data_IF_966388802131
#
_entry.id   IF_966388802131
#
_cell.length_a   1.000
_cell.length_b   1.000
_cell.length_c   1.000
_cell.angle_alpha   90.00
_cell.angle_beta   90.00
_cell.angle_gamma   90.00
#
_symmetry.space_group_name_H-M   'P 1'
#
loop_
_entity.id
_entity.type
_entity.pdbx_description
1 polymer ?
#
# COMPACT_ATOMS: atom_id res chain seq x y z
N UNK A 1 -19.21 -0.61 0.35
CA UNK A 1 -19.32 -1.49 -0.33
C UNK A 1 -20.37 -1.91 0.16
N UNK A 2 -21.18 -2.25 -1.05
CA UNK A 2 -22.55 -3.01 -0.73
C UNK A 2 -23.41 -4.48 -0.72
N UNK A 3 -22.61 -5.15 -1.65
CA UNK A 3 -22.81 -6.29 -1.74
C UNK A 3 -21.46 -6.97 -2.35
N UNK A 4 -20.81 -8.38 -1.42
CA UNK A 4 -20.13 -9.25 -2.38
C UNK A 4 -20.77 -10.67 -2.58
N UNK A 5 -20.79 -11.24 -3.64
CA UNK A 5 -21.00 -12.63 -3.58
C UNK A 5 -20.23 -13.54 -4.38
N UNK A 6 -20.16 -15.10 -4.43
CA UNK A 6 -19.21 -15.35 -4.81
C UNK A 6 -19.08 -15.32 -6.74
N UNK A 7 -19.98 -14.34 -7.13
CA UNK A 7 -20.23 -14.13 -8.52
C UNK A 7 -19.88 -12.82 -8.90
N UNK A 8 -20.34 -11.72 -8.35
CA UNK A 8 -20.20 -10.84 -8.65
C UNK A 8 -20.31 -9.41 -7.32
N UNK A 9 -19.86 -8.17 -7.60
CA UNK A 9 -20.03 -7.75 -6.71
C UNK A 9 -21.06 -6.06 -6.75
N UNK A 10 -21.51 -5.45 -5.64
CA UNK A 10 -22.50 -4.00 -6.10
C UNK A 10 -21.16 -3.30 -5.21
N UNK A 11 -20.63 -2.20 -6.52
CA UNK A 11 -19.65 -1.39 -5.90
C UNK A 11 -20.97 0.18 -5.89
N UNK A 12 -20.18 1.28 -4.90
CA UNK A 12 -20.76 1.97 -4.68
C UNK A 12 -19.80 3.16 -5.24
N UNK A 13 -19.69 4.04 -6.49
CA UNK A 13 -18.88 4.54 -7.41
C UNK A 13 -19.35 6.04 -7.96
N UNK A 14 -18.69 6.97 -7.71
CA UNK A 14 -19.20 8.46 -7.83
C UNK A 14 -19.22 8.21 -9.55
N UNK A 15 -20.68 8.82 -10.16
CA UNK A 15 -20.85 8.89 -11.59
C UNK A 15 -20.15 9.31 -12.17
N UNK A 16 -18.88 10.68 -11.56
CA UNK A 16 -18.34 11.56 -12.03
C UNK A 16 -16.69 10.30 -12.58
N UNK A 17 -16.61 9.51 -11.98
CA UNK A 17 -15.68 7.87 -12.52
C UNK A 17 -15.83 7.41 -13.29
N UNK A 18 -15.11 7.37 -14.38
CA UNK A 18 -15.37 6.46 -15.46
C UNK A 18 -14.22 4.99 -15.09
N UNK A 19 -15.22 3.71 -15.16
CA UNK A 19 -14.62 3.06 -14.55
C UNK A 19 -14.28 2.06 -15.76
N UNK A 20 -13.35 1.65 -16.42
CA UNK A 20 -12.74 0.60 -17.49
C UNK A 20 -13.81 -1.05 -17.41
N UNK A 21 -13.85 -1.29 -18.77
CA UNK A 21 -14.83 -2.58 -18.89
C UNK A 21 -14.12 -3.59 -17.80
N UNK A 22 -12.79 -3.93 -17.53
CA UNK A 22 -12.67 -5.32 -16.95
C UNK A 22 -11.75 -4.27 -15.76
N UNK A 23 -11.50 -4.68 -14.72
CA UNK A 23 -10.32 -3.88 -13.94
C UNK A 23 -10.55 -5.01 -12.62
N UNK A 24 -9.01 -4.98 -11.76
CA UNK A 24 -8.47 -5.49 -10.72
C UNK A 24 -9.34 -4.88 -9.31
N UNK A 25 -10.37 -5.70 -8.70
CA UNK A 25 -10.91 -5.17 -7.19
C UNK A 25 -9.99 -6.21 -6.12
N UNK A 26 -9.85 -5.18 -5.64
CA UNK A 26 -9.01 -5.57 -4.26
C UNK A 26 -10.35 -5.33 -3.05
N UNK A 27 -10.40 -6.55 -2.42
CA UNK A 27 -11.51 -6.75 -0.85
C UNK A 27 -10.63 -6.27 -0.09
N UNK A 28 -10.79 -5.00 0.65
CA UNK A 28 -9.53 -4.40 2.05
C UNK A 28 -10.43 -5.42 3.16
N UNK A 29 -10.03 -5.55 3.73
CA UNK A 29 -9.98 -6.50 5.27
C UNK A 29 -10.38 -8.39 4.81
N UNK A 30 -9.88 -8.67 3.68
CA UNK A 30 -9.90 -10.06 3.21
C UNK A 30 -8.24 -10.11 2.04
N UNK A 31 -7.88 -11.46 1.94
CA UNK A 31 -6.77 -11.08 1.53
C UNK A 31 -7.00 -12.01 -0.06
N UNK A 32 -7.51 -11.05 -0.83
CA UNK A 32 -8.56 -11.16 -2.34
C UNK A 32 -8.28 -10.03 -2.83
N UNK A 33 -8.26 -10.33 -4.31
CA UNK A 33 -7.86 -9.95 -5.46
C UNK A 33 -8.82 -10.33 -6.54
N UNK A 34 -9.73 -9.72 -7.17
CA UNK A 34 -10.59 -10.62 -8.36
C UNK A 34 -10.48 -9.72 -9.57
N UNK A 35 -10.27 -10.19 -10.68
CA UNK A 35 -10.49 -9.69 -11.63
C UNK A 35 -11.93 -9.55 -11.92
N UNK A 36 -12.86 -7.84 -12.38
CA UNK A 36 -13.69 -8.24 -12.52
C UNK A 36 -14.48 -7.38 -14.08
N UNK A 37 -15.52 -7.56 -14.37
CA UNK A 37 -15.72 -7.16 -15.43
C UNK A 37 -16.71 -6.14 -15.00
N UNK A 38 -17.54 -5.16 -15.94
CA UNK A 38 -18.53 -4.35 -15.65
C UNK A 38 -19.72 -4.99 -16.54
N UNK A 39 -20.67 -5.28 -15.39
CA UNK A 39 -21.82 -5.52 -16.28
C UNK A 39 -23.08 -4.81 -16.32
N UNK A 40 -23.31 -3.88 -15.67
CA UNK A 40 -24.14 -2.68 -15.34
C UNK A 40 -23.80 -1.82 -14.39
N UNK A 41 -24.39 -0.38 -15.01
CA UNK A 41 -23.96 0.98 -14.02
C UNK A 41 -25.52 1.66 -14.16
N UNK A 42 -25.70 1.91 -12.83
CA UNK A 42 -27.49 2.70 -12.71
C UNK A 42 -26.48 3.91 -11.73
N UNK A 43 -26.51 5.18 -12.11
CA UNK A 43 -25.85 6.43 -11.55
C UNK A 43 -24.78 5.91 -10.60
N UNK A 44 -24.89 5.59 -9.52
CA UNK A 44 -23.89 5.78 -8.20
C UNK A 44 -23.43 4.54 -8.39
N UNK A 45 -24.54 3.50 -8.61
CA UNK A 45 -24.41 2.14 -8.34
C UNK A 45 -23.78 1.12 -9.48
N UNK A 46 -22.85 0.35 -9.51
CA UNK A 46 -21.69 -0.99 -10.64
C UNK A 46 -22.40 -2.04 -10.28
N UNK A 47 -22.90 -2.51 -10.92
CA UNK A 47 -22.96 -3.93 -10.63
C UNK A 47 -21.49 -4.32 -11.65
N UNK A 48 -20.65 -5.35 -10.94
CA UNK A 48 -19.99 -5.83 -11.67
C UNK A 48 -19.69 -7.76 -11.72
N UNK A 49 -19.33 -7.91 -12.03
CA UNK A 49 -18.97 -9.77 -12.53
C UNK A 49 -17.44 -10.21 -12.49
N UNK A 50 -17.54 -10.84 -11.62
CA UNK A 50 -16.17 -12.11 -11.12
C UNK A 50 -15.81 -12.88 -12.31
N UNK A 51 -14.44 -12.60 -13.29
CA UNK A 51 -14.31 -13.10 -13.72
C UNK A 51 -13.26 -14.10 -13.28
N UNK A 52 -12.52 -13.82 -12.63
CA UNK A 52 -11.22 -14.35 -11.55
C UNK A 52 -11.23 -14.27 -10.42
N UNK A 53 -10.54 -15.11 -9.60
CA UNK A 53 -10.00 -14.70 -8.42
C UNK A 53 -8.78 -15.38 -7.93
N UNK A 54 -8.05 -14.73 -7.06
CA UNK A 54 -6.74 -14.97 -6.42
C UNK A 54 -7.02 -14.71 -5.12
N UNK A 55 -5.87 -15.26 -4.73
CA UNK A 55 -5.84 -15.22 -3.18
C UNK A 55 -4.64 -14.51 -3.07
N UNK A 56 -4.68 -13.20 -2.16
CA UNK A 56 -3.35 -12.58 -1.91
C UNK A 56 -2.97 -13.02 -0.84
N UNK A 57 -1.25 -13.81 -1.35
CA UNK A 57 -0.61 -14.36 -0.35
C UNK A 57 0.29 -12.86 0.49
N UNK A 58 -0.37 -12.61 1.21
CA UNK A 58 0.53 -11.46 2.16
C UNK A 58 2.01 -11.90 2.01
N UNK A 59 2.46 -10.88 1.17
CA UNK A 59 4.35 -10.53 1.00
C UNK A 59 4.72 -10.08 2.50
N UNK A 60 4.96 -10.92 3.07
CA UNK A 60 6.02 -10.61 4.29
C UNK A 60 6.46 -9.42 3.60
N UNK A 61 6.32 -8.42 4.27
CA UNK A 61 7.75 -6.92 4.47
C UNK A 61 8.15 -7.49 5.07
N UNK A 62 9.57 -7.99 5.04
CA UNK A 62 10.63 -8.34 5.95
C UNK A 62 10.78 -6.48 6.60
N UNK A 63 11.11 -6.31 7.48
CA UNK A 63 11.62 -4.70 7.88
C UNK A 63 12.62 -4.89 7.16
N UNK A 64 12.05 -3.74 6.16
CA UNK A 64 14.10 -3.10 5.81
C UNK A 64 14.85 -2.61 6.28
N UNK A 65 15.66 -3.70 6.53
CA UNK A 65 16.75 -3.60 7.35
C UNK A 65 17.46 -2.44 8.22
N UNK A 66 16.52 -2.10 9.02
CA UNK A 66 17.43 -0.92 10.05
C UNK A 66 18.57 -0.49 10.32
N UNK A 67 19.54 -1.03 9.18
CA UNK A 67 21.16 -0.86 9.39
C UNK A 67 21.19 -0.04 8.57
N UNK A 68 21.24 1.52 8.62
CA UNK A 68 21.80 2.80 8.33
C UNK A 68 21.46 3.89 8.86
N UNK A 69 21.12 4.83 9.86
CA UNK A 69 22.56 4.67 10.29
C UNK A 69 22.55 5.34 11.69
N UNK A 70 23.90 4.53 12.20
CA UNK A 70 24.42 5.05 13.99
C UNK A 70 25.79 5.33 13.48
N UNK A 71 26.13 5.88 13.10
CA UNK A 71 27.32 6.36 13.32
C UNK A 71 27.59 7.94 12.46
N UNK A 72 27.35 8.88 13.31
CA UNK A 72 28.08 10.67 13.56
C UNK A 72 28.40 10.57 14.66
N UNK A 73 29.26 10.03 15.11
CA UNK A 73 30.24 10.91 16.01
C UNK A 73 31.65 10.70 15.41
N UNK A 74 31.68 12.04 14.78
CA UNK A 74 33.09 13.09 15.49
C UNK A 74 32.78 14.47 15.85
N UNK A 75 32.15 14.37 16.98
CA UNK A 75 32.80 16.10 17.89
C UNK A 75 34.14 15.67 18.85
N UNK A 76 34.70 15.90 17.94
CA UNK A 76 36.73 16.12 18.03
C UNK A 76 36.00 17.44 18.78
N UNK A 77 36.60 16.95 20.26
CA UNK A 77 36.74 18.22 21.45
C UNK A 77 38.38 17.81 20.98
N UNK A 78 38.16 19.41 20.31
CA UNK A 78 39.29 20.64 20.01
C UNK A 78 39.90 21.36 20.95
N UNK A 79 40.40 19.87 22.72
CA UNK A 79 41.42 20.45 23.43
C UNK A 79 42.61 21.13 23.25
N UNK A 80 42.46 22.12 23.36
CA UNK A 80 44.07 23.25 22.66
C UNK A 80 45.14 23.01 23.86
N UNK A 81 45.97 22.06 24.06
CA UNK A 81 47.17 21.79 24.88
C UNK A 81 48.12 22.53 24.89
N UNK A 82 47.53 23.65 25.53
CA UNK A 82 49.02 24.78 25.51
C UNK A 82 50.19 24.50 26.51
N UNK A 83 51.01 24.30 26.08
CA UNK A 83 52.45 23.90 26.54
C UNK A 83 52.77 25.54 27.00
N UNK A 84 53.10 25.59 28.08
CA UNK A 84 53.56 26.65 29.08
C UNK A 84 54.79 25.92 29.88
N UNK A 85 56.29 26.11 29.37
CA UNK A 85 57.04 25.20 30.16
C UNK A 85 57.77 26.48 30.50
N UNK A 86 58.22 26.94 31.80
CA UNK A 86 58.82 27.98 32.66
C UNK A 86 59.02 27.41 33.87
N UNK A 87 59.96 26.68 35.01
CA UNK A 87 61.25 27.46 34.87
C UNK A 87 62.54 26.22 34.83
#
# INVERSE_FOLDING_TARGET
MKDVSATGAKLSVSENIQLPYEFMLKVVGMDYVCAVALAWRVGNLVGVRIVKFAKLVPKRVLPADSREATDWAPHQRHGTRRYRRLD
#
